data_IF_448521747853
#
_entry.id   IF_448521747853
#
_cell.length_a   1.000
_cell.length_b   1.000
_cell.length_c   1.000
_cell.angle_alpha   90.00
_cell.angle_beta   90.00
_cell.angle_gamma   90.00
#
_symmetry.space_group_name_H-M   'P 1'
#
loop_
_entity.id
_entity.type
_entity.pdbx_description
1 polymer ?
#
# COMPACT_ATOMS: atom_id res chain seq x y z
N UNK A 1 -1.94 4.39 45.01
CA UNK A 1 -3.17 4.35 43.54
C UNK A 1 -1.82 4.71 42.49
N UNK A 2 -1.71 3.99 41.54
CA UNK A 2 -0.46 3.92 40.33
C UNK A 2 -1.78 4.07 39.14
N UNK A 3 -2.03 5.37 39.13
CA UNK A 3 -2.69 5.59 37.77
C UNK A 3 -1.78 4.39 36.48
N UNK A 4 -2.99 3.68 35.75
CA UNK A 4 -2.38 2.64 34.89
C UNK A 4 -1.98 3.94 33.65
N UNK A 5 -1.23 4.30 33.43
CA UNK A 5 -0.54 4.48 32.14
C UNK A 5 -0.76 3.63 30.75
N UNK A 6 -1.74 3.44 30.92
CA UNK A 6 -2.16 2.63 29.56
C UNK A 6 -1.66 3.12 28.36
N UNK A 7 -0.27 2.80 28.02
CA UNK A 7 0.77 3.18 27.53
C UNK A 7 -0.29 2.93 25.76
N UNK A 8 -1.32 3.74 25.03
CA UNK A 8 -1.84 3.74 23.86
C UNK A 8 -0.52 3.52 23.13
N UNK A 9 -0.36 2.32 22.78
CA UNK A 9 0.70 2.59 21.57
C UNK A 9 0.27 3.34 19.97
N UNK A 10 0.80 4.24 19.95
CA UNK A 10 0.42 4.60 19.00
C UNK A 10 1.94 4.27 17.45
N UNK A 11 1.26 4.48 15.85
CA UNK A 11 2.50 4.26 15.08
C UNK A 11 3.53 4.59 14.73
N UNK A 12 4.96 4.30 14.96
CA UNK A 12 6.23 5.05 14.91
C UNK A 12 6.12 5.51 13.36
N UNK A 13 7.26 5.92 12.72
CA UNK A 13 7.66 5.73 11.32
C UNK A 13 8.37 4.55 10.73
N UNK A 14 9.42 4.33 11.44
CA UNK A 14 9.96 2.93 11.58
C UNK A 14 9.09 1.55 11.40
N UNK A 15 8.26 2.05 12.61
CA UNK A 15 7.55 0.49 12.83
C UNK A 15 6.25 0.83 11.46
N UNK A 16 5.79 1.62 10.60
CA UNK A 16 4.91 1.98 9.16
C UNK A 16 5.70 1.26 8.43
N UNK A 17 7.19 1.76 8.39
CA UNK A 17 8.09 1.59 7.21
C UNK A 17 8.51 0.02 7.27
N UNK A 18 8.80 -0.84 8.55
CA UNK A 18 8.50 -2.07 8.66
C UNK A 18 7.39 -3.34 8.13
N UNK A 19 6.37 -2.25 8.01
CA UNK A 19 5.30 -3.03 7.64
C UNK A 19 4.96 -2.98 5.87
N UNK A 20 5.22 -1.70 6.02
CA UNK A 20 5.19 -1.58 4.17
C UNK A 20 5.94 -3.09 3.83
N UNK A 21 7.60 -3.03 4.44
CA UNK A 21 8.64 -3.97 3.86
C UNK A 21 8.11 -5.60 3.77
N UNK A 22 7.57 -5.78 5.01
CA UNK A 22 6.98 -7.14 4.77
C UNK A 22 5.61 -7.50 3.83
N UNK A 23 4.95 -6.32 4.01
CA UNK A 23 3.58 -6.75 3.17
C UNK A 23 3.65 -6.22 1.93
N UNK A 24 4.46 -5.61 1.36
CA UNK A 24 4.22 -5.09 0.13
C UNK A 24 4.52 -6.34 -1.55
N UNK A 25 5.16 -7.11 -0.80
CA UNK A 25 5.87 -8.39 -1.61
C UNK A 25 5.03 -8.98 -2.04
N UNK A 26 3.66 -9.20 -1.00
CA UNK A 26 2.79 -10.06 -1.35
C UNK A 26 1.20 -9.63 -1.27
N UNK A 27 1.72 -8.19 -2.41
CA UNK A 27 0.47 -7.61 -3.13
C UNK A 27 0.76 -8.48 -4.64
N UNK A 28 -0.33 -8.05 -5.35
CA UNK A 28 -0.70 -8.79 -7.23
C UNK A 28 0.27 -8.09 -8.01
N UNK A 29 0.90 -8.84 -8.33
CA UNK A 29 2.23 -7.78 -10.09
C UNK A 29 0.97 -7.14 -10.75
N UNK A 30 2.05 -6.22 -11.37
CA UNK A 30 1.84 -5.26 -12.33
C UNK A 30 1.50 -6.64 -13.98
N UNK A 31 0.48 -5.95 -14.25
CA UNK A 31 0.02 -6.50 -16.08
C UNK A 31 -0.23 -5.75 -16.93
N UNK A 32 0.31 -5.65 -18.00
CA UNK A 32 0.48 -5.13 -18.92
C UNK A 32 -0.62 -5.10 -19.54
N UNK A 33 -1.72 -4.20 -19.66
CA UNK A 33 -2.81 -4.37 -21.19
C UNK A 33 -2.89 -3.90 -21.89
N UNK A 34 -3.55 -3.93 -22.75
CA UNK A 34 -3.70 -3.34 -24.03
C UNK A 34 -4.08 -2.11 -24.20
N UNK A 35 -3.20 -1.36 -25.46
CA UNK A 35 -2.87 0.17 -25.24
C UNK A 35 -1.74 0.84 -24.73
N UNK A 36 -0.81 -0.18 -23.84
CA UNK A 36 0.48 0.35 -23.61
C UNK A 36 0.09 0.72 -22.30
N UNK A 37 -0.95 0.01 -21.95
CA UNK A 37 -1.83 0.57 -20.21
C UNK A 37 -1.32 -0.53 -19.01
N UNK A 38 -0.06 -0.14 -18.15
CA UNK A 38 0.61 -1.01 -16.89
C UNK A 38 -0.46 -0.83 -15.60
N UNK A 39 -1.42 -1.98 -15.21
CA UNK A 39 -2.53 -2.16 -13.96
C UNK A 39 -1.37 -2.98 -13.07
N UNK A 40 -1.63 -1.87 -11.72
CA UNK A 40 -1.06 -2.43 -10.36
C UNK A 40 -2.26 -2.66 -9.46
N UNK A 41 -2.73 -3.71 -9.26
CA UNK A 41 -4.13 -3.93 -8.23
C UNK A 41 -3.24 -3.45 -6.90
N UNK A 42 -3.60 -3.04 -5.79
CA UNK A 42 -2.86 -3.12 -4.38
C UNK A 42 -4.33 -3.25 -3.28
N UNK A 43 -3.86 -3.14 -2.07
CA UNK A 43 -5.12 -3.64 -1.23
C UNK A 43 -4.99 -2.34 -0.25
N UNK A 44 -5.89 -1.68 0.20
CA UNK A 44 -5.78 -0.73 1.27
C UNK A 44 -5.17 0.58 0.81
N UNK A 45 -4.98 0.59 -0.86
CA UNK A 45 -3.87 1.87 -0.54
C UNK A 45 -2.24 1.45 -0.97
N UNK A 46 -2.23 0.62 -0.58
CA UNK A 46 -0.54 -0.33 -0.75
C UNK A 46 -0.44 -1.26 -2.46
N UNK A 47 0.85 -0.84 -3.01
CA UNK A 47 0.81 -1.52 -3.89
C UNK A 47 2.22 -2.43 -3.69
N UNK A 48 2.82 -3.34 -5.16
CA UNK A 48 4.17 -4.02 -5.15
C UNK A 48 5.05 -3.33 -5.56
N UNK A 49 5.90 -2.70 -4.92
CA UNK A 49 6.51 -2.04 -5.82
C UNK A 49 8.08 -2.67 -6.23
N UNK A 50 8.31 -3.95 -6.32
CA UNK A 50 9.02 -4.82 -6.77
C UNK A 50 8.19 -5.91 -8.14
N UNK A 51 6.87 -5.19 -8.22
CA UNK A 51 6.30 -6.14 -9.67
C UNK A 51 6.95 -6.08 -10.86
N UNK A 52 7.08 -7.35 -11.58
CA UNK A 52 7.75 -8.21 -12.66
C UNK A 52 6.77 -7.27 -13.21
N UNK A 53 8.13 -6.12 -14.00
CA UNK A 53 8.21 -5.46 -15.10
C UNK A 53 8.94 -5.31 -15.90
N UNK A 54 8.67 -5.99 -17.38
CA UNK A 54 9.93 -5.95 -18.59
C UNK A 54 10.21 -4.73 -18.39
N UNK A 55 11.29 -4.48 -18.62
CA UNK A 55 11.75 -2.60 -18.62
C UNK A 55 11.14 -2.03 -20.48
N UNK A 56 11.07 -2.85 -20.90
CA UNK A 56 10.24 -2.65 -22.54
C UNK A 56 9.11 -2.06 -22.79
N UNK A 57 8.06 -2.57 -21.07
CA UNK A 57 6.45 -1.68 -20.85
C UNK A 57 6.99 -0.46 -20.75
N UNK A 58 8.05 -0.34 -20.06
CA UNK A 58 8.18 1.42 -19.70
C UNK A 58 8.35 2.31 -21.08
N UNK A 59 8.98 2.06 -22.18
CA UNK A 59 9.05 2.53 -23.19
C UNK A 59 10.16 3.45 -23.92
N UNK A 60 10.74 3.51 -22.50
CA UNK A 60 12.14 4.54 -22.18
C UNK A 60 11.53 5.51 -21.76
N UNK A 61 10.04 5.62 -21.24
CA UNK A 61 9.83 7.09 -20.56
C UNK A 61 9.85 7.15 -19.30
N UNK A 62 10.40 5.59 -18.64
CA UNK A 62 10.86 5.57 -17.59
C UNK A 62 11.58 4.58 -17.04
N UNK A 63 12.84 4.67 -16.20
CA UNK A 63 13.61 3.45 -15.95
C UNK A 63 12.95 2.81 -14.76
N UNK A 64 13.31 1.20 -14.55
CA UNK A 64 12.54 0.75 -13.61
C UNK A 64 12.67 0.98 -12.40
N UNK A 65 13.92 1.95 -11.91
CA UNK A 65 14.46 2.04 -11.15
C UNK A 65 13.39 3.86 -10.30
N UNK A 66 13.43 4.25 -11.10
CA UNK A 66 11.92 5.51 -11.13
C UNK A 66 11.01 4.91 -11.21
N UNK A 67 9.98 3.73 -11.52
CA UNK A 67 8.93 3.12 -11.57
C UNK A 67 9.28 2.44 -9.59
N UNK A 68 10.24 1.45 -9.58
CA UNK A 68 9.99 1.37 -7.93
C UNK A 68 9.86 2.41 -7.10
N UNK A 69 10.70 3.66 -7.68
CA UNK A 69 10.47 4.93 -6.52
C UNK A 69 9.43 5.22 -6.48
N UNK A 70 8.48 5.30 -7.85
CA UNK A 70 6.88 6.26 -7.57
C UNK A 70 6.44 4.92 -6.70
N UNK A 71 6.36 4.17 -7.16
CA UNK A 71 5.64 2.94 -6.21
C UNK A 71 5.93 3.26 -4.89
N UNK A 72 6.90 2.88 -4.24
CA UNK A 72 7.58 3.38 -3.05
C UNK A 72 6.62 4.71 -2.07
N UNK A 73 7.39 5.73 -2.99
CA UNK A 73 6.66 7.19 -2.89
C UNK A 73 4.78 7.06 -2.60
N UNK A 74 4.51 6.42 -3.56
CA UNK A 74 2.83 6.29 -3.11
C UNK A 74 2.89 5.36 -1.49
N UNK A 75 3.44 4.62 -1.71
CA UNK A 75 3.35 3.35 -0.68
C UNK A 75 3.42 4.17 0.71
N UNK A 76 4.41 4.57 1.00
CA UNK A 76 5.01 5.97 2.11
C UNK A 76 4.38 6.55 2.18
N UNK A 77 3.23 7.54 1.43
CA UNK A 77 2.53 8.52 1.63
C UNK A 77 1.18 7.77 2.24
N UNK A 78 0.93 6.95 1.66
CA UNK A 78 -0.59 6.31 1.90
C UNK A 78 -0.08 5.69 3.68
N UNK A 79 1.00 4.94 4.07
CA UNK A 79 1.11 4.46 5.15
C UNK A 79 1.69 5.24 6.55
N UNK A 80 2.05 6.72 6.00
CA UNK A 80 2.09 8.10 6.83
C UNK A 80 1.26 8.29 7.24
N UNK A 81 -0.18 8.61 6.76
CA UNK A 81 -1.55 8.18 7.69
C UNK A 81 -1.83 7.72 8.60
N UNK A 82 -1.13 6.60 9.23
CA UNK A 82 -1.23 6.17 10.34
C UNK A 82 0.00 6.25 11.59
N UNK A 83 1.05 7.43 11.67
CA UNK A 83 1.84 7.46 12.13
C UNK A 83 0.69 8.63 13.16
N UNK A 84 1.17 8.60 14.82
CA UNK A 84 0.41 8.66 15.49
C UNK A 84 -0.63 8.21 16.06
N UNK A 85 -1.51 7.76 14.93
CA UNK A 85 -2.93 6.79 15.17
C UNK A 85 -2.92 5.89 15.99
N UNK A 86 -3.54 5.84 17.12
CA UNK A 86 -3.27 4.36 18.06
C UNK A 86 -3.54 2.96 17.30
N UNK A 87 -2.94 2.31 17.50
CA UNK A 87 -2.46 0.54 17.27
C UNK A 87 -3.93 0.19 17.03
N UNK A 88 -5.00 0.18 18.11
CA UNK A 88 -6.01 -0.24 18.75
C UNK A 88 -6.97 -0.01 17.17
N UNK A 89 -7.17 -0.78 16.79
CA UNK A 89 -7.99 -0.50 15.26
C UNK A 89 -9.59 -0.90 15.91
N UNK A 90 -10.36 0.44 15.71
CA UNK A 90 -11.57 0.57 16.35
C UNK A 90 -12.45 0.33 14.74
N UNK A 91 -13.47 -0.15 15.08
CA UNK A 91 -14.55 -0.48 13.43
C UNK A 91 -14.82 0.54 13.02
N UNK A 92 -15.31 1.53 14.15
CA UNK A 92 -15.90 2.88 14.05
C UNK A 92 -14.63 4.01 12.97
N UNK A 93 -13.59 3.70 13.38
CA UNK A 93 -12.86 4.38 12.38
C UNK A 93 -12.31 3.91 11.32
N UNK A 94 -12.33 2.84 10.80
CA UNK A 94 -12.06 2.18 9.52
C UNK A 94 -12.19 3.21 8.55
N UNK A 95 -13.55 3.63 8.16
CA UNK A 95 -13.33 4.38 7.30
C UNK A 95 -13.07 5.78 6.72
N UNK A 96 -13.09 6.72 8.19
CA UNK A 96 -12.31 7.53 8.09
C UNK A 96 -10.24 7.52 7.83
N UNK A 97 -10.14 6.28 8.62
CA UNK A 97 -8.86 5.65 8.06
C UNK A 97 -8.79 6.03 6.58
N UNK A 98 -9.16 4.73 5.95
CA UNK A 98 -9.54 4.46 4.42
C UNK A 98 -9.54 6.04 3.75
N UNK A 99 -10.37 6.93 4.26
CA UNK A 99 -10.42 8.09 3.25
C UNK A 99 -9.19 9.06 3.49
N UNK A 100 -8.30 8.99 4.66
CA UNK A 100 -6.61 9.76 4.74
C UNK A 100 -6.12 9.07 3.78
N UNK A 101 -6.17 7.66 3.86
CA UNK A 101 -5.31 6.48 2.88
C UNK A 101 -5.26 6.53 1.49
N UNK A 102 -6.46 7.01 1.27
CA UNK A 102 -7.15 7.07 -0.69
C UNK A 102 -6.66 8.86 -0.84
N UNK A 103 -6.89 10.00 0.34
CA UNK A 103 -6.47 10.97 0.17
C UNK A 103 -5.30 11.30 -0.61
N UNK A 104 -4.42 10.83 0.52
CA UNK A 104 -2.73 10.84 0.64
C UNK A 104 -2.28 9.80 -0.52
N UNK A 105 -2.79 8.68 -1.42
CA UNK A 105 -2.28 8.09 -2.52
C UNK A 105 -2.48 9.06 -3.83
N UNK A 106 -3.64 9.43 -3.85
CA UNK A 106 -4.44 10.68 -4.82
C UNK A 106 -3.50 11.76 -4.78
N UNK A 107 -3.12 12.85 -3.68
CA UNK A 107 -2.08 13.10 -3.67
C UNK A 107 -0.64 12.73 -4.23
N UNK A 108 -0.51 12.09 -3.44
CA UNK A 108 1.13 11.48 -4.12
C UNK A 108 1.46 11.37 -5.84
N UNK A 109 0.33 10.25 -6.35
CA UNK A 109 0.02 10.10 -7.76
C UNK A 109 0.04 12.08 -8.35
N UNK A 110 -0.69 12.83 -7.74
CA UNK A 110 -0.67 14.14 -8.84
C UNK A 110 0.67 14.39 -8.80
N UNK A 111 1.80 14.85 -7.28
CA UNK A 111 3.06 14.93 -7.47
C UNK A 111 4.33 13.81 -8.68
N UNK A 112 3.83 12.46 -8.47
CA UNK A 112 4.72 11.78 -9.78
C UNK A 112 3.83 12.15 -10.78
N UNK A 113 3.12 12.78 -11.19
CA UNK A 113 2.79 13.00 -12.70
C UNK A 113 3.09 14.75 -12.81
N UNK A 114 3.69 15.20 -11.73
CA UNK A 114 4.18 16.39 -12.53
C UNK A 114 5.76 16.35 -12.44
N UNK A 115 6.25 14.81 -12.33
CA UNK A 115 7.58 15.14 -12.12
C UNK A 115 8.05 13.99 -13.64
N UNK A 116 6.88 12.99 -13.57
CA UNK A 116 6.96 12.43 -14.91
C UNK A 116 5.58 12.85 -16.58
N UNK A 117 6.18 14.10 -16.66
CA UNK A 117 4.73 14.66 -17.97
C UNK A 117 4.74 13.59 -19.30
N UNK A 118 5.93 12.98 -19.12
CA UNK A 118 5.78 11.58 -20.24
C UNK A 118 4.52 9.97 -20.05
N UNK A 119 4.56 10.28 -18.33
CA UNK A 119 4.09 8.92 -18.18
C UNK A 119 2.26 9.28 -17.08
N UNK A 120 1.70 8.78 -17.33
CA UNK A 120 0.10 9.34 -16.44
C UNK A 120 0.01 8.20 -15.69
N UNK A 121 0.03 8.72 -14.53
CA UNK A 121 -0.15 7.73 -13.45
C UNK A 121 -2.17 8.31 -13.03
N UNK A 122 -3.15 6.86 -12.72
CA UNK A 122 -4.34 7.38 -12.57
C UNK A 122 -4.74 6.23 -11.45
N UNK A 123 -4.85 7.22 -10.10
CA UNK A 123 -5.37 6.29 -8.92
C UNK A 123 -7.04 5.98 -8.75
N UNK A 124 -7.28 4.50 -8.74
CA UNK A 124 -9.05 4.35 -8.04
C UNK A 124 -9.65 3.68 -7.18
N UNK A 125 -10.01 3.68 -6.64
CA UNK A 125 -10.53 2.89 -5.35
C UNK A 125 -12.07 2.02 -5.71
N UNK A 126 -11.75 1.33 -5.66
CA UNK A 126 -13.13 0.33 -5.79
C UNK A 126 -13.63 -0.35 -5.01
N UNK A 127 -14.76 -0.45 -4.56
CA UNK A 127 -15.79 -0.75 -3.28
C UNK A 127 -15.53 -2.85 -3.20
N UNK A 128 -14.78 -3.30 -4.51
CA UNK A 128 -14.66 -4.27 -4.30
C UNK A 128 -13.55 -4.86 -3.12
N UNK A 129 -13.60 -6.40 -2.37
CA UNK A 129 -12.80 -6.61 -1.49
C UNK A 129 -11.61 -7.86 -1.81
N UNK A 130 -10.20 -7.57 -1.51
CA UNK A 130 -9.07 -8.57 -1.92
C UNK A 130 -9.44 -9.53 -1.30
N UNK A 131 -9.14 -10.49 -1.21
CA UNK A 131 -8.87 -11.76 -0.13
C UNK A 131 -7.30 -12.04 -0.53
N UNK A 132 -6.79 -11.22 0.89
CA UNK A 132 -5.14 -11.71 0.72
C UNK A 132 -5.08 -13.07 1.25
N UNK A 133 -4.60 -13.96 0.85
CA UNK A 133 -3.67 -15.18 1.05
C UNK A 133 -2.98 -15.17 2.07
N UNK A 134 -2.69 -14.01 3.13
CA UNK A 134 -1.73 -15.06 4.31
C UNK A 134 -2.08 -15.90 4.80
N UNK A 135 -1.08 -16.79 4.20
CA UNK A 135 -0.87 -17.94 5.21
C UNK A 135 -0.69 -17.74 7.03
N UNK A 136 -1.97 -18.21 7.60
CA UNK A 136 -1.48 -17.77 9.02
C UNK A 136 -0.42 -19.34 8.82
N UNK A 137 1.15 -19.24 10.00
CA UNK A 137 1.90 -19.44 10.38
C UNK A 137 0.88 -20.77 11.61
N UNK A 138 1.03 -22.04 11.01
CA UNK A 138 0.73 -23.22 11.86
C UNK A 138 0.96 -23.53 12.93
N UNK A 139 2.34 -22.57 13.18
CA UNK A 139 3.01 -22.89 14.64
C UNK A 139 2.16 -21.94 15.46
N UNK A 140 2.18 -22.31 16.92
CA UNK A 140 1.00 -21.49 18.09
C UNK A 140 2.36 -20.55 18.36
N UNK A 141 3.91 -20.86 19.09
CA UNK A 141 4.73 -19.75 19.20
C UNK A 141 4.76 -18.47 18.51
N UNK A 142 4.62 -18.85 16.93
CA UNK A 142 4.36 -17.61 15.90
C UNK A 142 3.74 -16.94 15.95
N UNK A 143 2.52 -17.46 16.64
CA UNK A 143 1.04 -17.02 16.67
C UNK A 143 1.40 -15.91 17.88
N UNK A 144 1.46 -16.70 19.20
CA UNK A 144 1.83 -15.67 20.49
C UNK A 144 2.74 -14.32 20.07
N UNK A 145 3.82 -14.82 19.13
CA UNK A 145 4.97 -13.93 18.54
C UNK A 145 4.37 -12.71 18.15
N UNK A 146 3.19 -12.82 17.58
CA UNK A 146 2.72 -12.20 16.11
C UNK A 146 1.50 -11.33 17.10
N UNK A 147 1.50 -11.55 17.99
CA UNK A 147 0.41 -10.55 19.39
C UNK A 147 -1.07 -9.83 18.57
N UNK A 148 -1.12 -11.23 17.64
CA UNK A 148 -2.83 -11.18 17.17
C UNK A 148 -3.01 -10.12 16.43
N UNK A 149 -2.13 -9.94 15.53
CA UNK A 149 -1.96 -9.55 14.29
C UNK A 149 -3.07 -11.13 13.34
N UNK A 150 -4.08 -10.18 13.05
CA UNK A 150 -5.11 -10.93 12.01
C UNK A 150 -4.53 -10.90 10.45
N UNK A 151 -4.86 -12.17 9.86
CA UNK A 151 -5.00 -12.35 8.54
C UNK A 151 -5.25 -10.72 7.98
N UNK A 152 -4.43 -10.29 6.68
CA UNK A 152 -5.33 -9.46 5.83
C UNK A 152 -6.44 -9.59 5.48
N UNK A 153 -7.22 -10.00 6.41
CA UNK A 153 -9.01 -10.23 6.38
C UNK A 153 -9.13 -8.81 4.85
N UNK A 154 -10.16 -9.15 4.09
CA UNK A 154 -11.15 -8.16 3.38
C UNK A 154 -10.51 -6.92 2.96
N UNK A 155 -9.25 -6.70 2.24
CA UNK A 155 -9.31 -5.47 2.00
C UNK A 155 -9.64 -4.33 0.64
N UNK A 156 -9.72 -3.45 0.92
CA UNK A 156 -10.35 -2.89 -0.40
C UNK A 156 -9.50 -2.71 -1.77
N UNK A 157 -9.73 -3.48 -3.01
CA UNK A 157 -9.02 -2.97 -3.91
C UNK A 157 -8.79 -1.55 -3.97
N UNK A 158 -7.62 -1.08 -4.84
CA UNK A 158 -7.24 0.06 -5.35
C UNK A 158 -6.16 -0.40 -6.35
N UNK A 159 -7.05 0.22 -7.20
CA UNK A 159 -6.41 -0.10 -8.73
C UNK A 159 -5.23 1.12 -9.11
N UNK A 160 -3.78 1.24 -9.45
CA UNK A 160 -3.05 1.74 -10.23
C UNK A 160 -2.85 1.57 -11.86
N UNK A 161 -3.22 2.57 -12.66
CA UNK A 161 -3.00 2.44 -14.11
C UNK A 161 -2.22 3.57 -14.47
N UNK A 162 -1.19 3.24 -15.37
CA UNK A 162 0.01 3.73 -15.83
C UNK A 162 0.16 3.96 -17.41
N UNK A 163 -0.48 4.52 -17.77
CA UNK A 163 -0.05 5.01 -19.15
C UNK A 163 1.19 5.44 -19.61
N UNK A 164 1.42 4.95 -20.43
CA UNK A 164 3.05 5.20 -21.17
C UNK A 164 3.05 5.69 -22.64
N UNK A 165 2.39 7.09 -23.05
CA UNK A 165 2.26 7.48 -24.46
C UNK A 165 3.16 8.61 -24.86
#
# INVERSE_FOLDING_TARGET
MDCCSSTFSAYTVEEVEAEIANFAPRLPVAILMNGGIIKLEGANGFFNPNSLLDPNWLQGKMTPQEYYEAINYINKCTAHTHVGLSKFYLASERPMRQQLRVQAGMAAVQQINQQHPSVRFTYQQTAENMQINTSWSTDPALRFAQRGKAPIGNASITMLYISVN
#
